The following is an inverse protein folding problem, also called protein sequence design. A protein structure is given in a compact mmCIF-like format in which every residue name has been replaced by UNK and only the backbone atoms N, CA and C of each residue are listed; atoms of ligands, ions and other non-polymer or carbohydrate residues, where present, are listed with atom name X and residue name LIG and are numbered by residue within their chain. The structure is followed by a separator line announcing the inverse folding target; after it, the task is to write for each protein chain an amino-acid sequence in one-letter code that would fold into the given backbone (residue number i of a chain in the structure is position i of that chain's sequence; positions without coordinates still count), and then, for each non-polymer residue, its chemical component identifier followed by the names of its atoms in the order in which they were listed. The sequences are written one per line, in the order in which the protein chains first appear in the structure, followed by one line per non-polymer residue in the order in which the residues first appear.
data_IF_984689127984
#
_entry.id   IF_984689127984
#
_cell.length_a   1.000
_cell.length_b   1.000
_cell.length_c   1.000
_cell.angle_alpha   90.00
_cell.angle_beta   90.00
_cell.angle_gamma   90.00
#
_symmetry.space_group_name_H-M   'P 1'
#
loop_
_entity.id
_entity.type
_entity.pdbx_description
1 polymer ?
#
# COMPACT_ATOMS: atom_id res chain seq x y z
N UNK A 1 5.68 13.57 -6.92
CA UNK A 1 6.48 12.92 -5.56
C UNK A 1 5.13 11.90 -5.44
N UNK A 2 4.99 11.29 -5.11
CA UNK A 2 3.59 10.27 -4.27
C UNK A 2 2.87 10.84 -2.94
N UNK A 3 1.78 11.19 -2.93
CA UNK A 3 1.19 11.73 -1.57
C UNK A 3 1.32 10.61 -0.60
N UNK A 4 0.91 11.35 0.46
CA UNK A 4 1.09 10.63 2.13
C UNK A 4 -0.16 9.27 1.96
N UNK A 5 -1.71 9.63 1.28
CA UNK A 5 -2.48 9.21 1.09
C UNK A 5 -2.34 7.60 0.38
N UNK A 6 -1.32 7.72 -0.33
CA UNK A 6 -1.12 6.35 -1.48
C UNK A 6 0.23 5.69 -0.46
N UNK A 7 0.97 6.34 0.14
CA UNK A 7 1.62 5.52 1.15
C UNK A 7 1.11 4.85 2.08
N UNK A 8 0.48 5.34 2.34
CA UNK A 8 -0.52 4.73 3.49
C UNK A 8 -1.42 3.20 3.24
N UNK A 9 -1.70 4.16 1.69
CA UNK A 9 -2.52 2.62 1.32
C UNK A 9 -1.39 1.48 1.06
N UNK A 10 -0.56 1.41 0.72
CA UNK A 10 0.67 0.92 0.40
C UNK A 10 1.29 0.43 1.35
N UNK A 11 1.49 0.95 2.51
CA UNK A 11 1.25 -0.23 3.87
C UNK A 11 0.32 -1.31 4.42
N UNK A 12 -0.91 -0.40 4.37
CA UNK A 12 -2.45 -0.97 4.49
C UNK A 12 -2.72 -2.25 3.83
N UNK A 13 -1.95 -2.43 2.27
CA UNK A 13 -1.89 -3.36 1.69
C UNK A 13 -0.92 -4.47 2.18
N UNK A 14 0.11 -4.00 2.40
CA UNK A 14 1.46 -5.34 2.96
C UNK A 14 0.76 -5.34 4.35
N UNK A 15 0.26 -4.74 5.24
CA UNK A 15 -0.30 -5.50 6.52
C UNK A 15 -1.50 -6.00 6.50
N UNK A 16 -2.09 -5.74 5.49
CA UNK A 16 -3.33 -6.52 5.63
C UNK A 16 -4.66 -5.78 6.57
N UNK A 17 -4.30 -4.64 6.66
CA UNK A 17 -5.04 -3.63 7.48
C UNK A 17 -6.10 -2.99 6.62
N UNK A 18 -7.18 -1.94 7.69
CA UNK A 18 -7.77 -1.34 6.83
C UNK A 18 -6.44 0.02 6.90
N UNK A 19 -6.57 1.33 5.56
CA UNK A 19 -6.02 2.26 5.67
C UNK A 19 -6.09 3.34 6.68
N UNK A 20 -7.44 3.58 6.73
CA UNK A 20 -8.33 4.77 8.23
C UNK A 20 -7.43 3.88 8.83
N UNK A 21 -7.29 2.54 9.55
CA UNK A 21 -6.74 2.59 10.81
C UNK A 21 -5.39 3.57 10.97
N UNK A 22 -4.82 3.61 10.05
CA UNK A 22 -3.25 4.08 9.80
C UNK A 22 -2.86 5.28 9.60
N UNK A 23 -4.40 5.90 8.80
CA UNK A 23 -4.85 7.31 8.62
C UNK A 23 -4.95 8.04 10.05
N UNK A 24 -5.94 6.97 10.73
CA UNK A 24 -6.08 7.74 12.20
C UNK A 24 -5.00 8.42 13.32
N UNK A 25 -4.08 7.56 13.21
CA UNK A 25 -3.11 7.73 14.23
C UNK A 25 -2.16 8.61 13.31
N UNK A 26 -1.96 9.07 11.67
CA UNK A 26 -1.42 9.77 11.40
C UNK A 26 -2.11 11.13 11.90
N UNK A 27 -2.97 11.21 11.30
CA UNK A 27 -3.95 12.32 11.60
C UNK A 27 -3.59 13.07 13.03
N UNK A 28 -3.70 12.10 13.59
CA UNK A 28 -3.68 11.99 15.56
C UNK A 28 -2.08 12.83 16.14
N UNK A 29 -1.13 12.56 15.36
CA UNK A 29 0.26 12.76 15.27
C UNK A 29 0.54 13.84 14.38
N UNK A 30 -0.88 14.61 13.53
CA UNK A 30 -0.05 15.79 13.12
C UNK A 30 -0.79 16.41 13.63
N UNK A 31 -1.86 15.88 13.95
CA UNK A 31 -2.59 17.68 15.27
C UNK A 31 -1.67 17.85 16.30
N UNK A 32 -1.09 16.66 17.02
CA UNK A 32 -0.57 17.01 18.06
C UNK A 32 1.10 17.87 17.88
N UNK A 33 1.66 17.67 16.50
CA UNK A 33 2.62 18.05 16.09
C UNK A 33 3.91 17.00 16.15
N UNK A 34 3.62 16.16 17.35
CA UNK A 34 4.98 15.17 17.83
C UNK A 34 4.32 13.81 17.92
N UNK A 35 5.28 12.75 17.94
CA UNK A 35 4.35 11.48 18.22
C UNK A 35 4.52 11.04 19.63
N UNK A 36 3.14 10.09 20.14
CA UNK A 36 3.29 10.04 21.88
C UNK A 36 3.31 8.86 21.73
N UNK A 37 3.30 8.19 23.39
CA UNK A 37 3.31 6.82 23.66
C UNK A 37 2.38 5.98 22.98
N UNK A 38 1.06 6.94 23.45
CA UNK A 38 -0.03 5.75 22.68
C UNK A 38 -0.22 5.76 21.21
N UNK A 39 0.45 6.01 20.62
CA UNK A 39 0.58 6.50 18.70
C UNK A 39 1.57 5.32 18.55
N UNK A 40 2.79 5.18 19.34
CA UNK A 40 3.46 4.42 18.80
C UNK A 40 3.32 3.00 19.48
N UNK A 41 2.50 2.96 20.58
CA UNK A 41 1.83 1.57 20.59
C UNK A 41 0.41 1.25 19.59
N UNK A 42 -0.25 2.04 19.13
CA UNK A 42 -1.22 1.45 18.08
C UNK A 42 -1.08 1.38 16.99
N UNK A 43 0.80 2.08 16.09
CA UNK A 43 1.27 1.21 15.38
C UNK A 43 1.90 0.49 15.26
N UNK A 44 2.71 -0.06 16.61
CA UNK A 44 2.84 -1.37 16.45
C UNK A 44 2.14 -2.02 16.72
N UNK A 45 0.54 -2.27 17.31
CA UNK A 45 -0.12 -3.08 16.88
C UNK A 45 -0.61 -3.23 15.67
N UNK A 46 -0.62 -2.12 15.18
CA UNK A 46 -1.34 -2.64 13.45
C UNK A 46 0.28 -2.82 12.43
N UNK A 47 1.09 -3.39 13.16
CA UNK A 47 2.86 -3.88 12.29
C UNK A 47 3.52 -2.98 11.84
N UNK A 48 3.39 -1.24 12.08
CA UNK A 48 3.98 -0.73 11.40
C UNK A 48 5.60 -0.80 12.20
N UNK A 49 6.42 -1.05 11.49
CA UNK A 49 7.55 -1.09 12.51
C UNK A 49 8.86 0.51 12.69
N UNK A 50 7.78 1.49 13.55
CA UNK A 50 7.83 2.63 13.43
C UNK A 50 9.24 3.02 14.95
N UNK A 51 9.42 2.72 15.96
CA UNK A 51 10.97 2.36 16.77
C UNK A 51 11.93 2.20 15.91
N UNK A 52 11.76 1.00 15.11
CA UNK A 52 12.88 0.56 13.97
C UNK A 52 13.18 1.23 13.39
N UNK A 53 12.61 1.91 12.33
CA UNK A 53 12.49 3.16 11.12
C UNK A 53 13.27 4.09 11.97
N UNK A 54 12.68 4.94 13.47
CA UNK A 54 13.00 6.15 13.89
C UNK A 54 14.38 5.56 14.22
N UNK A 55 14.79 4.56 15.03
CA UNK A 55 15.99 4.15 15.54
C UNK A 55 16.85 4.33 14.43
N UNK A 56 16.92 3.84 13.31
CA UNK A 56 17.89 3.68 11.93
C UNK A 56 17.84 5.52 11.58
N UNK A 57 16.74 6.11 11.29
CA UNK A 57 17.19 7.44 10.97
C UNK A 57 17.53 8.60 11.62
N UNK A 58 17.64 7.93 13.26
CA UNK A 58 18.44 8.99 13.67
C UNK A 58 19.47 7.98 14.54
N UNK A 59 20.24 6.93 14.50
CA UNK A 59 21.05 6.42 14.47
C UNK A 59 21.01 6.51 16.05
N UNK A 60 20.40 5.95 16.73
CA UNK A 60 20.31 5.15 18.01
C UNK A 60 18.89 3.85 18.07
N UNK A 61 19.72 3.52 19.80
CA UNK A 61 19.07 2.42 19.89
C UNK A 61 16.80 2.10 19.97
N UNK A 62 16.78 1.75 19.70
CA UNK A 62 15.16 1.23 20.24
C UNK A 62 14.47 1.71 21.41
N UNK A 63 15.87 1.70 22.66
CA UNK A 63 15.00 2.14 23.94
C UNK A 63 15.51 3.54 23.91
N UNK A 64 16.50 4.27 23.73
CA UNK A 64 16.82 6.04 23.47
C UNK A 64 15.39 6.00 22.40
N UNK A 65 14.73 5.79 21.42
CA UNK A 65 14.04 6.09 20.62
C UNK A 65 12.95 6.42 21.74
N UNK A 66 12.46 5.28 22.22
CA UNK A 66 11.18 5.25 23.55
C UNK A 66 11.29 6.14 24.29
N UNK A 67 12.44 6.56 24.33
CA UNK A 67 12.41 7.93 25.81
C UNK A 67 12.00 9.25 25.07
N UNK A 68 12.95 9.01 23.37
CA UNK A 68 12.45 10.37 22.75
C UNK A 68 11.18 10.89 22.84
N UNK A 69 10.27 9.60 22.47
CA UNK A 69 8.98 9.23 21.99
C UNK A 69 8.37 10.02 23.41
N UNK A 70 8.51 9.22 24.64
CA UNK A 70 8.15 9.97 26.12
C UNK A 70 8.35 11.32 26.16
N UNK A 71 9.32 12.02 25.99
CA UNK A 71 9.61 12.80 26.03
C UNK A 71 9.60 13.77 24.78
N UNK A 72 8.34 13.47 24.20
CA UNK A 72 7.63 14.38 23.05
C UNK A 72 8.97 15.00 21.76
N UNK A 73 10.25 14.48 22.18
CA UNK A 73 11.37 15.07 21.20
C UNK A 73 11.11 14.54 19.49
N UNK A 74 10.11 13.34 19.25
CA UNK A 74 9.90 13.36 17.87
C UNK A 74 8.91 13.90 16.98
N UNK A 75 9.43 15.04 16.31
CA UNK A 75 7.96 15.58 15.74
C UNK A 75 7.35 14.98 14.52
N UNK A 76 6.22 15.77 14.08
CA UNK A 76 5.45 15.49 12.80
C UNK A 76 6.69 14.91 11.67
N UNK A 77 6.95 15.51 11.79
CA UNK A 77 8.44 15.81 10.23
C UNK A 77 9.24 14.34 10.39
N UNK A 78 9.62 14.03 11.29
CA UNK A 78 10.57 13.00 11.15
C UNK A 78 9.55 11.38 11.51
N UNK A 79 8.60 11.73 12.26
CA UNK A 79 7.24 10.53 12.26
C UNK A 79 6.90 10.62 11.15
N UNK A 80 6.76 11.07 10.05
CA UNK A 80 6.30 11.42 8.31
C UNK A 80 7.20 10.46 7.51
N UNK A 81 8.53 11.50 8.20
CA UNK A 81 9.34 10.55 7.26
C UNK A 81 9.92 9.30 7.09
N UNK A 82 9.31 8.16 8.46
CA UNK A 82 9.26 6.81 8.04
C UNK A 82 8.64 6.26 7.14
N UNK A 83 7.05 6.79 6.84
CA UNK A 83 6.51 6.59 5.82
C UNK A 83 7.33 6.32 4.74
N UNK A 84 7.90 7.58 4.41
CA UNK A 84 8.21 7.85 3.32
C UNK A 84 9.48 6.35 2.65
N UNK A 85 10.22 6.32 4.13
CA UNK A 85 11.10 5.26 4.14
C UNK A 85 10.45 3.81 3.66
N UNK A 86 9.64 4.13 4.31
CA UNK A 86 8.79 2.60 3.96
C UNK A 86 7.95 1.78 2.96
N UNK A 87 8.05 3.11 1.87
CA UNK A 87 7.16 3.05 0.52
C UNK A 87 8.12 4.12 -0.66
N UNK A 88 9.39 4.26 -0.35
CA UNK A 88 9.91 4.68 -1.20
C UNK A 88 11.18 3.52 -1.72
N UNK A 89 11.33 3.58 -2.88
CA UNK A 89 12.45 2.90 -3.54
C UNK A 89 13.38 1.63 -2.64
N UNK A 90 13.53 0.61 -2.40
CA UNK A 90 13.79 -0.13 -1.29
C UNK A 90 13.21 0.21 -0.54
N UNK A 91 12.17 0.12 0.03
CA UNK A 91 10.84 0.17 1.17
C UNK A 91 10.50 -1.13 1.13
N UNK A 92 10.01 -1.45 2.50
CA UNK A 92 9.47 -2.78 2.17
C UNK A 92 8.13 -2.82 1.88
N UNK A 93 7.26 -1.64 1.67
CA UNK A 93 5.94 -1.36 1.29
C UNK A 93 5.93 -0.84 -0.19
N UNK A 94 7.24 -0.72 -0.98
CA UNK A 94 6.84 0.07 -1.95
C UNK A 94 6.81 -0.82 -3.32
N UNK A 95 5.45 0.29 -3.76
CA UNK A 95 4.30 0.24 -4.84
C UNK A 95 3.90 -1.20 -4.53
N UNK A 96 3.31 -1.76 -3.42
CA UNK A 96 2.43 -2.52 -3.22
C UNK A 96 0.88 -2.50 -3.92
N UNK A 97 0.10 -1.58 -3.88
CA UNK A 97 -0.95 -0.86 -4.37
C UNK A 97 -0.63 -1.13 -5.70
N UNK A 98 0.27 -0.62 -6.71
CA UNK A 98 0.43 -1.10 -7.87
C UNK A 98 0.37 -2.60 -8.34
N UNK A 99 1.27 -3.51 -7.52
CA UNK A 99 1.61 -4.58 -7.82
C UNK A 99 0.63 -5.40 -7.62
N UNK A 100 -0.54 -5.44 -6.42
CA UNK A 100 -1.45 -5.46 -6.29
C UNK A 100 -3.11 -5.40 -7.43
N UNK A 101 -2.54 -4.20 -8.09
CA UNK A 101 -4.22 -4.08 -8.78
C UNK A 101 -3.46 -4.91 -10.03
N UNK A 102 -2.22 -4.60 -10.22
CA UNK A 102 -1.66 -5.51 -11.57
C UNK A 102 -2.08 -6.93 -11.46
N UNK A 103 -1.83 -7.73 -10.22
CA UNK A 103 -2.05 -8.84 -9.86
C UNK A 103 -3.73 -9.44 -10.10
N UNK A 104 -4.81 -8.64 -9.73
CA UNK A 104 -5.75 -8.48 -10.32
C UNK A 104 -6.42 -8.43 -11.21
N UNK A 105 -5.44 -7.60 -11.96
CA UNK A 105 -6.05 -7.37 -13.60
C UNK A 105 -5.53 -8.48 -13.96
N UNK A 106 -4.37 -9.65 -13.94
CA UNK A 106 -4.15 -10.33 -14.60
C UNK A 106 -4.77 -11.73 -14.41
N UNK A 107 -5.18 -11.83 -12.95
CA UNK A 107 -5.72 -12.78 -12.69
C UNK A 107 -7.66 -12.90 -13.55
N UNK A 108 -7.61 -11.34 -13.31
CA UNK A 108 -9.36 -11.05 -14.07
C UNK A 108 -9.16 -11.79 -15.71
N UNK A 109 -8.37 -11.07 -15.71
CA UNK A 109 -7.76 -11.65 -17.20
C UNK A 109 -7.98 -12.97 -17.93
N UNK A 110 -6.96 -13.75 -17.14
CA UNK A 110 -7.26 -14.64 -16.84
C UNK A 110 -8.44 -16.15 -16.72
N UNK A 111 -9.03 -15.37 -15.89
CA UNK A 111 -10.72 -15.87 -15.98
C UNK A 111 -11.66 -15.55 -16.87
N UNK A 112 -11.39 -14.47 -17.53
CA UNK A 112 -12.19 -14.20 -18.47
C UNK A 112 -12.03 -15.25 -19.61
N UNK A 113 -10.67 -15.29 -19.73
CA UNK A 113 -9.78 -16.57 -20.91
C UNK A 113 -10.56 -17.66 -20.47
N UNK A 114 -10.35 -17.98 -19.63
CA UNK A 114 -10.80 -19.59 -19.35
C UNK A 114 -12.80 -19.73 -19.28
N UNK A 115 -13.81 -18.65 -19.46
CA UNK A 115 -15.05 -18.49 -19.40
C UNK A 115 -15.39 -18.70 -20.99
N UNK A 116 -14.62 -18.13 -21.73
CA UNK A 116 -14.29 -17.74 -23.38
C UNK A 116 -14.12 -19.36 -23.76
N UNK A 117 -12.90 -19.75 -23.36
CA UNK A 117 -12.72 -20.84 -23.72
C UNK A 117 -13.30 -22.19 -23.19
N UNK A 118 -13.95 -22.15 -22.43
CA UNK A 118 -15.08 -23.09 -21.90
C UNK A 118 -16.26 -23.16 -22.81
N UNK A 119 -16.87 -21.71 -23.23
CA UNK A 119 -17.62 -21.69 -23.80
C UNK A 119 -17.74 -22.01 -25.74
N UNK A 120 -16.41 -21.83 -26.10
CA UNK A 120 -15.91 -22.15 -27.34
C UNK A 120 -15.88 -23.59 -27.42
N UNK A 121 -15.30 -24.90 -26.24
CA UNK A 121 -15.06 -26.11 -26.24
C UNK A 121 -16.98 -26.60 -26.50
N UNK A 122 -17.51 -25.57 -25.64
CA UNK A 122 -19.06 -26.22 -25.47
C UNK A 122 -19.83 -25.99 -26.58
N UNK A 123 -19.43 -25.24 -28.04
CA UNK A 123 -20.15 -24.86 -29.04
C UNK A 123 -20.68 -23.86 -28.67
N UNK A 124 -20.67 -22.79 -27.98
CA UNK A 124 -21.60 -21.78 -27.80
C UNK A 124 -21.24 -20.38 -27.94
N UNK A 125 -19.85 -20.84 -28.60
CA UNK A 125 -19.10 -19.47 -29.17
C UNK A 125 -18.59 -19.77 -30.65
N UNK A 126 -18.52 -19.19 -31.67
CA UNK A 126 -18.02 -19.88 -32.97
C UNK A 126 -16.99 -19.10 -33.16
N UNK A 127 -16.00 -19.74 -34.06
CA UNK A 127 -14.47 -18.95 -33.99
C UNK A 127 -14.82 -17.19 -35.34
N UNK A 128 -15.78 -16.56 -35.28
CA UNK A 128 -15.94 -15.70 -36.45
C UNK A 128 -16.20 -14.34 -35.67
N UNK A 129 -16.76 -14.56 -34.37
CA UNK A 129 -16.93 -13.40 -33.56
C UNK A 129 -14.96 -13.18 -32.66
N UNK A 130 -14.45 -12.19 -33.07
CA UNK A 130 -13.49 -11.65 -32.83
C UNK A 130 -13.42 -11.72 -31.02
N UNK A 131 -13.34 -12.50 -30.95
CA UNK A 131 -13.02 -13.10 -29.27
C UNK A 131 -11.02 -12.22 -28.71
N UNK A 132 -11.59 -11.24 -27.82
CA UNK A 132 -10.45 -10.43 -27.92
C UNK A 132 -9.59 -10.84 -27.89
N UNK A 133 -8.78 -10.21 -29.07
CA UNK A 133 -7.37 -10.22 -29.28
C UNK A 133 -6.62 -9.52 -27.99
N UNK A 134 -5.39 -9.98 -27.86
CA UNK A 134 -4.43 -9.58 -26.93
C UNK A 134 -4.62 -8.05 -25.94
N UNK A 135 -4.96 -7.03 -27.65
CA UNK A 135 -5.19 -6.00 -27.71
C UNK A 135 -6.29 -5.10 -27.22
N UNK A 136 -7.47 -6.22 -27.27
CA UNK A 136 -8.38 -5.62 -26.38
C UNK A 136 -9.25 -5.42 -25.07
N UNK A 137 -8.39 -6.12 -24.32
CA UNK A 137 -8.19 -6.83 -23.07
C UNK A 137 -7.35 -5.98 -22.35
N UNK A 138 -6.22 -5.42 -22.84
CA UNK A 138 -5.03 -4.04 -22.29
C UNK A 138 -6.09 -2.48 -22.54
N UNK A 139 -6.61 -2.72 -23.66
CA UNK A 139 -7.24 -1.29 -24.36
C UNK A 139 -8.12 -1.21 -22.59
N UNK A 140 -9.27 -2.27 -22.76
CA UNK A 140 -9.92 -1.91 -21.62
C UNK A 140 -9.80 -1.46 -20.30
N UNK A 141 -8.44 -2.08 -19.70
CA UNK A 141 -7.93 -2.32 -18.73
C UNK A 141 -7.19 -0.85 -18.53
N UNK A 142 -6.49 -0.28 -19.40
CA UNK A 142 -6.01 1.16 -19.60
C UNK A 142 -7.07 2.17 -19.40
N UNK A 143 -8.02 1.89 -20.21
CA UNK A 143 -9.08 2.90 -19.96
C UNK A 143 -10.02 2.80 -18.89
N UNK A 144 -10.28 1.69 -18.07
CA UNK A 144 -11.33 2.01 -17.08
C UNK A 144 -10.99 1.62 -16.03
N UNK A 145 -9.19 1.06 -15.37
CA UNK A 145 -8.30 0.72 -14.49
C UNK A 145 -6.99 0.99 -14.00
N UNK A 146 -6.18 2.14 -14.99
CA UNK A 146 -5.35 2.54 -15.13
C UNK A 146 -5.20 4.05 -14.32
N UNK A 147 -6.47 4.50 -14.22
CA UNK A 147 -6.86 5.83 -12.96
C UNK A 147 -7.23 5.54 -11.89
N UNK A 148 -7.49 4.53 -11.29
CA UNK A 148 -7.79 4.22 -9.54
C UNK A 148 -6.34 4.34 -9.10
#
# INVERSE_FOLDING_TARGET
MENIESRIEDIAIGLSVSAEKIKLVYDNVKSKGIIQGDDLRQLTEIGIPMVRELAALYGKTTTEIQLMVQNGEIDFKHFGAVFLYLTNEGGMFYELKKKQSQTWGYQYKEALKQIIMKAYNAGWVDSENKGLDDYSAEKYYKENFEKI
#
